data_IF_787757471949
#
_entry.id   IF_787757471949
#
_cell.length_a   1.000
_cell.length_b   1.000
_cell.length_c   1.000
_cell.angle_alpha   90.00
_cell.angle_beta   90.00
_cell.angle_gamma   90.00
#
_symmetry.space_group_name_H-M   'P 1'
#
loop_
_entity.id
_entity.type
_entity.pdbx_description
1 polymer ?
#
# COMPACT_ATOMS: atom_id res chain seq x y z
N UNK A 1 -35.32 -31.87 -21.18
CA UNK A 1 -35.50 -31.01 -20.19
C UNK A 1 -33.96 -30.36 -19.60
N UNK A 2 -33.92 -29.64 -20.25
CA UNK A 2 -32.52 -28.84 -20.19
C UNK A 2 -33.24 -26.94 -20.78
N UNK A 3 -33.12 -26.01 -19.89
CA UNK A 3 -33.22 -24.83 -20.33
C UNK A 3 -31.98 -24.01 -20.18
N UNK A 4 -31.52 -23.42 -21.44
CA UNK A 4 -30.35 -23.02 -21.54
C UNK A 4 -31.19 -21.48 -21.34
N UNK A 5 -30.13 -20.65 -20.57
CA UNK A 5 -31.24 -19.12 -20.49
C UNK A 5 -29.94 -18.27 -20.69
N UNK A 6 -29.84 -17.85 -22.20
CA UNK A 6 -29.04 -16.50 -23.10
C UNK A 6 -29.60 -15.17 -22.50
N UNK A 7 -29.48 -14.80 -21.89
CA UNK A 7 -29.85 -12.84 -21.41
C UNK A 7 -28.73 -12.42 -22.39
N UNK A 8 -29.60 -11.60 -23.81
CA UNK A 8 -28.92 -10.63 -24.66
C UNK A 8 -28.13 -9.73 -23.76
N UNK A 9 -27.46 -9.10 -23.83
CA UNK A 9 -26.99 -7.38 -23.96
C UNK A 9 -27.04 -6.79 -24.80
N UNK A 10 -28.16 -6.26 -25.37
CA UNK A 10 -28.21 -5.07 -26.23
C UNK A 10 -27.73 -3.38 -25.74
N UNK A 11 -26.81 -3.80 -26.67
CA UNK A 11 -26.35 -2.37 -27.20
C UNK A 11 -25.92 -0.84 -26.84
N UNK A 12 -24.44 -0.45 -26.71
CA UNK A 12 -24.18 1.07 -27.10
C UNK A 12 -23.01 1.19 -27.76
N UNK A 13 -22.65 0.56 -29.20
CA UNK A 13 -21.91 1.44 -30.03
C UNK A 13 -20.30 1.91 -30.15
N UNK A 14 -19.17 1.07 -30.75
CA UNK A 14 -19.16 1.24 -31.78
C UNK A 14 -18.22 0.06 -32.49
N UNK A 15 -18.17 -0.19 -33.25
CA UNK A 15 -17.47 -1.43 -34.26
C UNK A 15 -16.73 -0.58 -35.12
N UNK A 16 -15.72 -1.15 -35.25
CA UNK A 16 -14.56 -1.18 -36.29
C UNK A 16 -14.33 -2.85 -36.82
N UNK A 17 -14.39 -2.82 -37.97
CA UNK A 17 -14.24 -4.25 -38.38
C UNK A 17 -13.02 -4.14 -39.15
N UNK A 18 -12.02 -5.14 -39.18
CA UNK A 18 -11.17 -5.27 -39.70
C UNK A 18 -10.96 -6.70 -40.31
N UNK A 19 -11.31 -7.21 -41.97
CA UNK A 19 -11.74 -8.43 -42.00
C UNK A 19 -10.09 -9.01 -42.12
N UNK A 20 -10.04 -10.35 -41.94
CA UNK A 20 -9.29 -11.52 -42.10
C UNK A 20 -8.13 -11.35 -42.91
N UNK A 21 -6.82 -11.84 -42.81
CA UNK A 21 -6.56 -13.36 -43.60
C UNK A 21 -5.31 -13.99 -42.57
N UNK A 22 -5.17 -14.74 -41.61
CA UNK A 22 -3.90 -15.90 -41.70
C UNK A 22 -3.73 -16.43 -40.36
N UNK A 23 -4.41 -17.68 -40.41
CA UNK A 23 -3.91 -18.50 -38.77
C UNK A 23 -2.92 -18.42 -37.94
N UNK A 24 -3.68 -18.28 -36.85
CA UNK A 24 -2.80 -18.53 -35.21
C UNK A 24 -3.34 -17.47 -34.20
N UNK A 25 -3.18 -17.75 -33.54
CA UNK A 25 -3.85 -17.34 -32.04
C UNK A 25 -5.48 -16.18 -31.89
N UNK A 26 -6.42 -16.82 -31.38
CA UNK A 26 -7.06 -16.09 -30.86
C UNK A 26 -6.60 -14.84 -29.39
N UNK A 27 -6.04 -14.30 -29.43
CA UNK A 27 -5.67 -13.33 -28.88
C UNK A 27 -6.74 -12.38 -28.92
N UNK A 28 -7.41 -12.35 -27.45
CA UNK A 28 -8.75 -11.28 -27.07
C UNK A 28 -7.81 -10.40 -26.53
N UNK A 29 -7.65 -9.59 -27.25
CA UNK A 29 -6.56 -7.78 -26.45
C UNK A 29 -8.12 -7.00 -25.75
N UNK A 30 -8.14 -7.06 -24.84
CA UNK A 30 -8.88 -5.97 -24.42
C UNK A 30 -8.15 -4.58 -24.42
N UNK A 31 -8.32 -3.99 -25.38
CA UNK A 31 -8.21 -2.43 -25.33
C UNK A 31 -8.75 -1.64 -24.56
N UNK A 32 -8.56 -1.75 -23.03
CA UNK A 32 -9.17 -0.98 -21.65
C UNK A 32 -8.41 0.70 -22.32
N UNK A 33 -9.08 1.48 -22.87
CA UNK A 33 -8.96 3.03 -22.76
C UNK A 33 -8.67 3.72 -21.56
N UNK A 34 -8.03 4.53 -21.56
CA UNK A 34 -7.72 5.44 -19.91
C UNK A 34 -9.14 5.67 -20.10
N UNK A 35 -10.05 5.55 -19.24
CA UNK A 35 -11.30 6.35 -18.92
C UNK A 35 -11.33 6.64 -17.55
N UNK A 36 -11.99 7.88 -17.17
CA UNK A 36 -11.98 8.30 -15.89
C UNK A 36 -13.24 7.35 -15.41
N UNK A 37 -13.03 6.86 -14.46
CA UNK A 37 -13.76 5.66 -13.85
C UNK A 37 -14.26 6.19 -12.88
N UNK A 38 -15.90 6.62 -12.81
CA UNK A 38 -16.80 7.53 -12.42
C UNK A 38 -17.86 6.04 -11.85
N UNK A 39 -17.70 6.14 -10.06
CA UNK A 39 -18.38 4.64 -9.52
C UNK A 39 -20.04 5.44 -9.39
N UNK A 40 -20.77 4.62 -10.40
CA UNK A 40 -22.23 4.72 -10.34
C UNK A 40 -22.70 3.52 -8.71
N UNK A 41 -22.21 4.03 -7.64
CA UNK A 41 -23.43 3.53 -6.42
C UNK A 41 -24.02 2.99 -6.50
N UNK A 42 -24.53 1.18 -6.48
CA UNK A 42 -25.32 1.10 -5.77
C UNK A 42 -26.29 1.44 -4.70
N UNK A 43 -27.80 1.47 -4.45
CA UNK A 43 -28.40 1.33 -3.26
C UNK A 43 -28.63 0.32 -2.85
N UNK A 44 -29.02 -0.45 -1.55
CA UNK A 44 -29.57 -1.16 -0.93
C UNK A 44 -30.74 -0.92 -0.30
N UNK A 45 -31.76 -1.52 -0.07
CA UNK A 45 -32.84 -0.99 0.80
C UNK A 45 -32.38 -2.10 2.27
N UNK A 46 -32.45 -1.16 2.82
CA UNK A 46 -32.19 -2.02 4.76
C UNK A 46 -33.53 -1.70 5.24
N UNK A 47 -34.01 -2.57 6.36
CA UNK A 47 -34.98 -2.68 6.98
C UNK A 47 -35.58 -1.67 8.23
N UNK A 48 -34.28 -1.31 8.42
CA UNK A 48 -34.02 -0.52 9.66
C UNK A 48 -33.32 0.98 9.58
N UNK A 49 -34.09 1.99 10.16
CA UNK A 49 -33.26 3.11 10.03
C UNK A 49 -31.70 3.16 10.27
N UNK A 50 -30.90 3.97 9.54
CA UNK A 50 -29.67 4.44 9.53
C UNK A 50 -29.03 3.93 11.15
N UNK A 51 -29.50 4.90 11.97
CA UNK A 51 -29.32 5.49 13.14
C UNK A 51 -29.58 3.92 14.25
N UNK A 52 -30.28 2.87 13.83
CA UNK A 52 -29.77 1.62 14.49
C UNK A 52 -28.84 0.97 14.17
N UNK A 53 -28.31 0.84 13.53
CA UNK A 53 -26.72 0.22 13.08
C UNK A 53 -26.14 1.19 13.25
N UNK A 54 -25.62 1.93 13.76
CA UNK A 54 -24.63 3.28 13.87
C UNK A 54 -24.18 2.52 14.86
N UNK A 55 -22.50 2.26 15.19
CA UNK A 55 -21.71 1.47 16.19
C UNK A 55 -21.22 2.29 17.01
N UNK A 56 -21.09 1.69 18.05
CA UNK A 56 -20.99 2.15 19.62
C UNK A 56 -19.65 2.43 19.35
N UNK A 57 -18.85 3.55 19.32
CA UNK A 57 -17.51 3.94 18.88
C UNK A 57 -17.03 4.53 20.32
N UNK A 58 -17.19 4.56 21.73
CA UNK A 58 -17.10 5.84 22.87
C UNK A 58 -15.98 5.42 23.16
N UNK A 59 -15.40 4.04 23.41
CA UNK A 59 -14.09 3.70 23.82
C UNK A 59 -13.18 3.45 22.57
N UNK A 60 -13.29 4.08 21.31
CA UNK A 60 -12.42 3.70 20.16
C UNK A 60 -11.30 4.82 20.16
N UNK A 61 -10.04 4.60 19.68
CA UNK A 61 -8.85 5.66 19.42
C UNK A 61 -8.51 4.73 17.97
N UNK A 62 -9.05 4.82 17.09
CA UNK A 62 -8.53 4.85 15.59
C UNK A 62 -8.84 5.75 14.66
N UNK A 63 -8.73 5.57 13.68
CA UNK A 63 -8.58 7.30 12.66
C UNK A 63 -10.13 6.85 11.73
N UNK A 64 -10.94 5.84 11.93
CA UNK A 64 -12.68 5.94 11.51
C UNK A 64 -13.50 6.04 12.83
N UNK A 65 -12.84 5.59 13.88
CA UNK A 65 -13.85 6.27 14.82
C UNK A 65 -13.87 8.05 15.42
N UNK A 66 -12.58 8.70 15.05
CA UNK A 66 -12.32 9.81 15.30
C UNK A 66 -13.36 10.86 14.00
N UNK A 67 -13.44 10.01 13.07
CA UNK A 67 -14.17 10.60 11.48
C UNK A 67 -15.25 10.53 10.85
N UNK A 68 -15.95 9.23 11.38
CA UNK A 68 -17.12 8.81 11.32
C UNK A 68 -18.14 9.67 12.06
N UNK A 69 -19.39 9.79 11.59
CA UNK A 69 -20.37 10.94 12.26
C UNK A 69 -21.73 10.36 11.78
N UNK A 70 -22.71 10.76 12.85
CA UNK A 70 -24.10 10.11 12.34
C UNK A 70 -24.37 10.23 11.30
N UNK A 71 -23.99 11.78 10.58
CA UNK A 71 -24.61 11.99 9.11
C UNK A 71 -23.88 11.38 8.00
N UNK A 72 -22.63 11.17 7.87
CA UNK A 72 -21.90 9.98 7.13
C UNK A 72 -22.22 8.79 6.94
N UNK A 73 -22.65 8.24 7.92
CA UNK A 73 -23.06 6.73 8.31
C UNK A 73 -24.38 6.62 7.40
N UNK A 74 -25.50 7.58 7.68
CA UNK A 74 -26.48 7.51 7.46
C UNK A 74 -26.29 8.06 5.99
N UNK A 75 -25.53 8.73 5.05
CA UNK A 75 -25.56 8.85 3.99
C UNK A 75 -24.62 7.83 3.22
N UNK A 76 -23.75 7.36 3.84
CA UNK A 76 -23.08 6.01 3.22
C UNK A 76 -23.21 4.90 3.39
N UNK A 77 -24.60 4.23 4.64
CA UNK A 77 -24.66 2.74 5.04
C UNK A 77 -25.09 1.86 3.82
N UNK A 78 -26.35 2.40 3.23
CA UNK A 78 -27.14 2.24 1.76
C UNK A 78 -26.17 2.15 0.67
N UNK A 79 -25.42 2.61 0.15
CA UNK A 79 -24.21 2.14 -0.80
C UNK A 79 -24.05 1.04 -1.01
N UNK A 80 -23.76 0.70 -2.26
CA UNK A 80 -22.46 -0.56 -2.55
C UNK A 80 -22.17 -0.20 -3.44
N UNK A 81 -20.39 -0.68 -2.97
CA UNK A 81 -19.73 -0.88 -4.45
C UNK A 81 -19.65 -1.54 -5.68
N UNK A 82 -19.48 -1.76 -7.18
CA UNK A 82 -19.81 -2.65 -8.14
C UNK A 82 -19.83 -3.98 -7.98
N UNK A 83 -19.06 -4.43 -7.20
CA UNK A 83 -18.70 -5.67 -6.57
C UNK A 83 -19.75 -6.25 -5.72
N UNK A 84 -20.28 -4.61 -4.77
CA UNK A 84 -21.26 -5.30 -3.56
C UNK A 84 -20.42 -5.09 -2.51
N UNK A 85 -19.66 -4.66 -2.26
CA UNK A 85 -18.78 -4.04 -0.99
C UNK A 85 -19.43 -3.09 -0.34
N UNK A 86 -19.85 -2.95 1.05
CA UNK A 86 -20.53 -1.81 1.81
C UNK A 86 -19.77 -1.53 2.99
N UNK A 87 -20.65 0.07 3.50
CA UNK A 87 -19.61 1.01 4.52
C UNK A 87 -19.55 -0.08 5.78
N UNK A 88 -20.42 -0.89 5.76
CA UNK A 88 -20.14 -1.93 7.09
C UNK A 88 -18.79 -2.68 6.96
N UNK A 89 -18.73 -3.24 5.73
CA UNK A 89 -17.55 -4.15 5.56
C UNK A 89 -16.83 -3.44 5.42
N UNK A 90 -16.47 -1.91 5.14
CA UNK A 90 -15.11 -1.40 5.21
C UNK A 90 -14.44 -0.77 7.03
N UNK A 91 -15.52 -0.60 7.62
CA UNK A 91 -15.19 0.15 9.00
C UNK A 91 -15.46 -1.24 10.13
N UNK A 92 -15.83 -2.63 10.05
CA UNK A 92 -15.66 -3.71 10.62
C UNK A 92 -14.61 -3.76 11.52
N UNK A 93 -13.66 -3.76 10.93
CA UNK A 93 -12.08 -4.27 11.54
C UNK A 93 -12.34 -2.70 12.48
N UNK A 94 -12.52 -1.96 12.68
CA UNK A 94 -12.47 -0.48 13.53
C UNK A 94 -14.02 -0.46 14.27
N UNK A 95 -14.60 -1.37 13.98
CA UNK A 95 -15.35 -1.51 15.10
C UNK A 95 -14.98 -2.76 16.28
N UNK A 96 -14.50 -3.40 15.81
CA UNK A 96 -13.98 -4.94 16.04
C UNK A 96 -13.26 -4.62 17.00
N UNK A 97 -12.56 -3.75 16.53
CA UNK A 97 -10.56 -3.54 17.17
C UNK A 97 -10.54 -1.57 18.11
N UNK A 98 -11.07 -1.94 18.89
CA UNK A 98 -10.98 -0.30 19.68
C UNK A 98 -9.22 0.13 19.80
N UNK A 99 -8.58 -0.13 19.73
CA UNK A 99 -7.45 0.26 19.57
C UNK A 99 -6.23 -1.04 19.29
N UNK A 100 -4.82 -0.07 19.29
CA UNK A 100 -3.62 -1.30 19.18
C UNK A 100 -2.69 -0.80 20.16
N UNK A 101 -1.57 -1.44 21.52
CA UNK A 101 -1.26 -1.32 22.40
C UNK A 101 -0.03 -0.07 22.03
N UNK A 102 0.64 -0.34 20.62
CA UNK A 102 1.77 0.23 19.99
C UNK A 102 1.19 1.64 19.21
N UNK A 103 0.57 1.79 18.49
CA UNK A 103 0.15 2.63 17.24
C UNK A 103 -1.31 2.70 17.09
N UNK A 104 -1.52 4.06 16.70
CA UNK A 104 -3.30 4.55 16.23
C UNK A 104 -3.32 4.03 15.23
N UNK A 105 -4.43 3.08 14.80
CA UNK A 105 -4.35 2.63 13.57
C UNK A 105 -5.82 3.09 12.87
N UNK A 106 -5.64 2.54 11.48
CA UNK A 106 -6.43 3.45 10.49
C UNK A 106 -8.09 3.22 11.00
N UNK A 107 -8.30 1.58 11.28
CA UNK A 107 -9.63 1.61 11.49
C UNK A 107 -10.84 1.30 10.36
N UNK A 108 -10.72 1.06 9.23
CA UNK A 108 -10.98 0.44 8.18
C UNK A 108 -10.31 0.39 6.80
N UNK A 109 -11.05 -0.57 6.26
CA UNK A 109 -10.23 -0.84 4.70
C UNK A 109 -11.26 -1.18 3.34
N UNK A 110 -10.43 -0.71 1.96
CA UNK A 110 -11.44 -1.09 1.12
C UNK A 110 -11.20 -2.31 0.93
N UNK A 111 -12.27 -2.71 0.15
CA UNK A 111 -12.32 -4.04 -0.47
C UNK A 111 -12.64 -4.26 -2.36
N UNK A 112 -12.57 -3.10 -2.25
CA UNK A 112 -12.22 -2.72 -4.36
C UNK A 112 -12.01 -1.59 -4.20
N UNK A 113 -11.39 -1.13 -5.85
CA UNK A 113 -11.00 0.56 -6.15
C UNK A 113 -12.01 1.21 -5.65
N UNK A 114 -13.01 1.11 -6.07
CA UNK A 114 -14.67 1.87 -6.31
C UNK A 114 -14.59 1.97 -4.65
N UNK A 115 -13.96 1.16 -3.78
CA UNK A 115 -14.87 1.75 -2.13
C UNK A 115 -13.91 2.98 -2.12
N UNK A 116 -12.87 3.57 -2.43
CA UNK A 116 -12.49 4.98 -1.86
C UNK A 116 -13.37 5.84 -2.71
N UNK A 117 -13.82 6.01 -4.06
CA UNK A 117 -14.67 6.74 -4.54
C UNK A 117 -16.71 6.95 -3.58
N UNK A 118 -17.00 5.52 -3.52
CA UNK A 118 -18.29 5.73 -3.19
C UNK A 118 -18.14 5.55 -1.71
N UNK A 119 -17.35 5.64 -1.28
CA UNK A 119 -17.52 5.89 0.27
C UNK A 119 -16.53 7.09 0.95
N UNK A 120 -15.98 7.95 -0.37
CA UNK A 120 -15.10 9.12 0.28
C UNK A 120 -15.50 9.99 1.25
N UNK A 121 -16.30 10.43 1.28
CA UNK A 121 -16.86 11.37 2.99
C UNK A 121 -16.40 10.88 3.62
N UNK A 122 -15.97 9.53 3.68
CA UNK A 122 -15.25 8.63 5.19
C UNK A 122 -14.13 8.59 4.73
N UNK A 123 -13.88 7.94 4.05
CA UNK A 123 -12.16 7.77 3.34
C UNK A 123 -11.45 9.04 3.28
N UNK A 124 -11.62 10.06 2.82
CA UNK A 124 -11.10 11.41 2.65
C UNK A 124 -10.80 11.68 4.24
N UNK A 125 -11.78 11.98 5.27
CA UNK A 125 -10.94 12.79 6.19
C UNK A 125 -10.24 12.36 7.34
N UNK A 126 -10.04 10.11 6.75
CA UNK A 126 -9.12 9.38 7.68
C UNK A 126 -8.19 8.92 6.79
N UNK A 127 -7.83 9.61 5.55
CA UNK A 127 -6.74 9.96 4.71
C UNK A 127 -5.99 10.80 4.96
N UNK A 128 -6.92 12.22 5.32
CA UNK A 128 -6.33 13.64 5.76
C UNK A 128 -5.94 13.49 7.09
N UNK A 129 -6.68 12.80 8.20
CA UNK A 129 -6.23 12.76 9.82
C UNK A 129 -4.84 11.52 9.49
N UNK A 130 -5.19 10.37 8.83
CA UNK A 130 -3.76 9.48 8.78
C UNK A 130 -2.24 10.41 8.24
N UNK A 131 -2.63 11.06 7.45
CA UNK A 131 -1.35 11.13 6.29
C UNK A 131 -1.05 12.66 6.52
N UNK A 132 -1.66 13.45 7.66
CA UNK A 132 -1.15 14.45 8.52
C UNK A 132 -1.61 15.89 7.48
N UNK A 133 -2.53 15.85 6.89
CA UNK A 133 -3.05 16.79 5.91
C UNK A 133 -2.80 17.04 4.59
N UNK A 134 -2.78 15.23 4.48
CA UNK A 134 -2.72 15.55 3.14
C UNK A 134 -4.46 14.98 2.65
N UNK A 135 -5.11 16.16 1.93
CA UNK A 135 -5.99 16.31 1.43
C UNK A 135 -6.68 15.77 0.17
N UNK A 136 -7.36 14.55 0.02
CA UNK A 136 -7.37 13.48 -1.61
C UNK A 136 -8.22 14.72 -2.33
N UNK A 137 -9.14 15.25 -2.07
CA UNK A 137 -10.32 16.56 -2.50
C UNK A 137 -9.63 17.52 -3.52
N UNK A 138 -8.36 18.03 -2.71
CA UNK A 138 -7.95 19.30 -3.79
C UNK A 138 -6.51 18.72 -3.53
N UNK A 139 -5.30 18.29 -3.34
CA UNK A 139 -4.27 17.13 -3.57
C UNK A 139 -4.14 16.28 -4.36
N UNK A 140 -2.99 16.03 -5.31
CA UNK A 140 -2.84 15.39 -6.28
C UNK A 140 -1.30 14.37 -5.54
N UNK A 141 -1.02 13.27 -5.94
CA UNK A 141 0.34 12.33 -5.36
C UNK A 141 1.19 12.34 -6.54
N UNK A 142 2.52 12.58 -6.30
CA UNK A 142 3.66 12.23 -7.44
C UNK A 142 4.11 11.38 -7.16
N UNK A 143 4.22 10.27 -8.40
CA UNK A 143 5.19 8.93 -8.49
C UNK A 143 6.03 9.36 -9.09
N UNK A 144 7.37 9.14 -8.31
CA UNK A 144 8.48 8.73 -9.40
C UNK A 144 9.67 8.14 -8.68
N UNK A 145 9.95 7.26 -8.99
CA UNK A 145 10.37 5.96 -9.36
C UNK A 145 12.33 6.14 -9.78
N UNK A 146 12.36 6.94 -10.23
CA UNK A 146 14.05 7.12 -10.44
C UNK A 146 14.87 7.16 -9.64
N UNK A 147 15.79 5.92 -9.20
CA UNK A 147 16.70 5.68 -8.17
C UNK A 147 17.72 6.49 -8.47
N UNK A 148 18.28 7.23 -9.46
CA UNK A 148 19.55 7.95 -10.05
C UNK A 148 19.63 9.12 -9.26
N UNK A 149 18.36 9.54 -8.72
CA UNK A 149 18.19 10.95 -8.11
C UNK A 149 18.54 10.55 -6.36
N UNK A 150 18.65 9.29 -5.91
CA UNK A 150 19.52 9.23 -4.55
C UNK A 150 20.61 8.97 -4.76
N UNK A 151 21.38 10.33 -4.24
CA UNK A 151 22.56 10.53 -4.40
C UNK A 151 23.85 10.40 -3.31
N UNK A 152 22.91 9.82 -2.20
CA UNK A 152 23.80 9.59 -0.68
C UNK A 152 22.98 8.55 -0.14
N UNK A 153 23.55 7.24 0.51
CA UNK A 153 22.43 6.51 1.15
C UNK A 153 23.26 5.32 1.90
N UNK A 154 24.48 5.65 2.17
CA UNK A 154 25.23 4.56 2.91
C UNK A 154 24.95 5.39 4.64
N UNK A 155 25.06 4.22 5.07
CA UNK A 155 24.95 4.12 6.89
C UNK A 155 26.18 4.01 7.20
N UNK A 156 25.95 4.32 8.68
CA UNK A 156 26.70 3.83 9.66
C UNK A 156 26.53 2.29 10.00
N UNK A 157 27.52 1.32 9.13
CA UNK A 157 27.27 -0.03 10.08
C UNK A 157 27.24 -0.76 10.84
N UNK A 158 28.10 -0.20 12.35
CA UNK A 158 27.83 -0.11 13.47
C UNK A 158 26.76 -0.01 13.74
N UNK A 159 25.56 1.05 13.98
CA UNK A 159 24.59 0.85 14.13
C UNK A 159 22.87 0.33 13.38
N UNK A 160 23.65 0.34 11.79
CA UNK A 160 22.71 0.13 10.97
C UNK A 160 23.05 -1.15 10.80
N UNK A 161 21.68 -2.37 10.95
CA UNK A 161 21.91 -3.89 10.74
C UNK A 161 21.67 -4.25 9.65
N UNK A 162 20.55 -3.63 8.65
CA UNK A 162 19.87 -4.03 7.63
C UNK A 162 19.02 -2.96 7.29
N UNK A 163 18.93 -2.71 5.57
CA UNK A 163 18.16 -1.65 4.99
C UNK A 163 16.81 -2.23 4.66
N UNK A 164 15.96 -2.01 4.68
CA UNK A 164 14.50 -2.56 3.45
C UNK A 164 14.01 -1.36 2.94
N UNK A 165 13.61 -1.76 1.64
CA UNK A 165 12.58 -0.76 0.86
C UNK A 165 11.05 -1.61 0.81
N UNK A 166 10.07 -1.63 1.04
CA UNK A 166 8.62 -2.10 1.01
C UNK A 166 7.82 -1.63 -0.07
N UNK A 167 7.21 -1.70 -0.80
CA UNK A 167 5.68 -1.64 -1.36
C UNK A 167 4.87 -2.23 -1.13
N UNK A 168 4.13 -2.60 -1.79
CA UNK A 168 2.41 -3.01 -2.21
C UNK A 168 2.02 -2.60 -3.92
N UNK A 169 1.33 -3.57 -4.15
CA UNK A 169 0.43 -2.80 -5.53
C UNK A 169 -0.72 -3.82 -5.47
N UNK A 170 -1.89 -3.72 -5.80
CA UNK A 170 -2.77 -4.24 -6.54
C UNK A 170 -3.46 -4.26 -8.06
N UNK A 171 -3.51 -5.60 -8.32
CA UNK A 171 -4.26 -5.38 -9.51
C UNK A 171 -5.57 -5.53 -10.24
N UNK A 172 -6.03 -4.36 -11.12
CA UNK A 172 -7.20 -3.70 -11.62
C UNK A 172 -8.01 -4.79 -11.83
N UNK A 173 -9.00 -4.66 -11.52
CA UNK A 173 -10.80 -5.22 -11.96
C UNK A 173 -10.93 -6.28 -10.97
N UNK A 174 -9.48 -6.32 -9.87
CA UNK A 174 -9.72 -7.74 -9.11
C UNK A 174 -9.99 -7.57 -7.91
N UNK A 175 -11.25 -7.60 -6.78
CA UNK A 175 -11.42 -7.10 -5.62
C UNK A 175 -10.03 -7.01 -4.76
N UNK A 176 -10.42 -6.33 -3.55
CA UNK A 176 -9.26 -6.88 -2.75
C UNK A 176 -9.55 -7.29 -1.47
N UNK A 177 -8.03 -7.74 -0.95
CA UNK A 177 -7.87 -9.08 -0.20
C UNK A 177 -9.32 -9.34 1.15
N UNK A 178 -10.20 -8.02 1.46
CA UNK A 178 -11.21 -8.56 2.22
C UNK A 178 -12.49 -8.56 1.44
N UNK A 179 -12.62 -8.87 0.18
CA UNK A 179 -13.86 -8.77 -0.41
C UNK A 179 -13.56 -10.46 -1.88
N UNK A 180 -12.01 -10.34 -2.12
CA UNK A 180 -11.82 -11.30 -2.89
C UNK A 180 -12.38 -12.75 -2.78
N UNK A 181 -13.05 -12.85 -3.70
CA UNK A 181 -13.93 -14.43 -4.01
C UNK A 181 -12.35 -15.66 -3.95
N UNK A 182 -12.51 -16.93 -3.55
CA UNK A 182 -11.44 -17.41 -4.14
C UNK A 182 -10.78 -17.82 -5.45
N UNK A 183 -11.75 -17.45 -6.36
CA UNK A 183 -11.58 -17.13 -7.49
C UNK A 183 -10.67 -15.96 -8.26
N UNK A 184 -11.06 -14.79 -7.66
CA UNK A 184 -10.29 -13.63 -7.79
C UNK A 184 -8.54 -13.77 -7.44
N UNK A 185 -8.50 -14.15 -6.18
CA UNK A 185 -7.45 -14.28 -5.52
C UNK A 185 -6.40 -15.23 -6.34
N UNK A 186 -6.68 -16.28 -7.08
CA UNK A 186 -6.35 -17.63 -7.41
C UNK A 186 -6.02 -16.65 -8.96
N UNK A 187 -6.55 -16.04 -9.76
CA UNK A 187 -6.34 -15.07 -10.78
C UNK A 187 -5.26 -14.15 -10.42
N UNK A 188 -5.21 -13.20 -9.15
CA UNK A 188 -4.14 -12.46 -8.54
C UNK A 188 -3.10 -13.13 -9.17
N UNK A 189 -2.65 -14.20 -7.90
CA UNK A 189 -1.43 -15.39 -8.28
C UNK A 189 -1.05 -15.91 -9.22
N UNK A 190 -1.91 -16.10 -10.01
CA UNK A 190 -1.59 -16.71 -11.83
C UNK A 190 -0.96 -15.32 -12.67
N UNK A 191 -1.78 -14.18 -12.77
CA UNK A 191 -1.29 -13.26 -12.88
C UNK A 191 0.49 -12.57 -12.61
N UNK A 192 0.50 -12.81 -10.87
CA UNK A 192 1.29 -12.39 -10.50
C UNK A 192 2.65 -13.50 -11.25
N UNK A 193 2.44 -14.40 -10.61
CA UNK A 193 3.49 -15.84 -11.16
C UNK A 193 4.06 -15.85 -12.29
N UNK A 194 2.70 -15.89 -13.68
CA UNK A 194 3.21 -15.60 -14.98
C UNK A 194 4.11 -14.39 -15.42
N UNK A 195 3.97 -13.05 -14.74
CA UNK A 195 4.81 -11.96 -14.95
C UNK A 195 5.96 -11.97 -14.82
N UNK A 196 6.24 -12.77 -13.26
CA UNK A 196 7.19 -13.20 -12.59
C UNK A 196 8.49 -14.23 -13.09
N UNK A 197 8.13 -14.82 -13.62
CA UNK A 197 8.61 -15.88 -14.37
C UNK A 197 9.53 -15.18 -16.02
N UNK A 198 8.65 -14.21 -16.17
CA UNK A 198 9.70 -13.11 -17.04
C UNK A 198 10.66 -12.10 -16.51
N UNK A 199 10.97 -12.22 -15.41
CA UNK A 199 12.15 -11.81 -14.88
C UNK A 199 13.56 -12.80 -15.14
N UNK A 200 14.56 -11.97 -15.45
CA UNK A 200 15.80 -12.14 -15.51
C UNK A 200 17.08 -11.89 -15.11
N UNK A 201 18.16 -12.33 -15.18
CA UNK A 201 19.86 -11.93 -14.46
C UNK A 201 19.48 -12.21 -12.87
N UNK A 202 19.99 -10.80 -12.24
CA UNK A 202 20.07 -10.60 -10.64
C UNK A 202 18.61 -10.84 -10.05
N UNK A 203 17.68 -10.57 -11.00
CA UNK A 203 15.84 -10.55 -10.58
C UNK A 203 15.56 -11.82 -10.80
N UNK A 204 16.05 -12.85 -11.67
CA UNK A 204 15.19 -14.15 -11.69
C UNK A 204 15.09 -14.76 -10.38
N UNK A 205 13.91 -15.22 -10.47
CA UNK A 205 13.65 -16.00 -9.23
C UNK A 205 12.66 -17.30 -9.33
N UNK A 206 12.04 -17.94 -7.99
CA UNK A 206 11.05 -18.78 -7.56
C UNK A 206 9.65 -18.52 -7.03
N UNK A 207 8.94 -18.72 -7.56
CA UNK A 207 7.96 -18.59 -6.96
C UNK A 207 7.60 -19.98 -6.12
N UNK A 208 6.66 -19.91 -4.86
CA UNK A 208 6.92 -20.59 -4.17
C UNK A 208 5.32 -20.63 -3.04
N UNK A 209 4.31 -21.78 -3.59
CA UNK A 209 3.09 -21.24 -3.15
C UNK A 209 2.88 -22.07 -1.44
N UNK A 210 2.48 -20.90 -0.70
CA UNK A 210 2.41 -21.34 0.86
C UNK A 210 1.95 -22.30 1.13
N UNK A 211 1.12 -22.90 0.28
CA UNK A 211 0.24 -24.33 0.64
C UNK A 211 1.59 -25.65 0.36
N UNK A 212 2.85 -25.34 -0.17
CA UNK A 212 3.48 -26.28 -0.37
C UNK A 212 4.93 -26.13 0.08
N UNK A 213 5.07 -25.09 0.80
CA UNK A 213 6.71 -24.25 1.10
C UNK A 213 6.85 -24.74 2.37
N UNK A 214 8.42 -25.44 2.14
CA UNK A 214 9.22 -25.65 3.34
C UNK A 214 9.87 -24.48 4.28
N UNK A 215 10.39 -24.32 5.29
CA UNK A 215 10.77 -23.23 5.99
C UNK A 215 11.83 -22.18 5.17
N UNK A 216 12.47 -22.80 4.24
CA UNK A 216 14.13 -22.16 3.61
C UNK A 216 13.97 -21.01 2.49
N UNK A 217 12.25 -20.82 1.84
CA UNK A 217 11.75 -20.13 0.73
C UNK A 217 11.62 -19.05 0.93
N UNK A 218 12.11 -17.61 1.76
CA UNK A 218 12.05 -16.83 1.23
C UNK A 218 12.94 -15.43 0.61
N UNK A 219 12.73 -14.45 -0.56
CA UNK A 219 13.52 -13.78 -0.84
C UNK A 219 13.32 -13.12 -2.23
N UNK A 220 12.53 -11.56 -2.62
CA UNK A 220 13.38 -10.74 -3.57
C UNK A 220 12.18 -10.21 -4.57
N UNK A 221 11.96 -8.99 -5.05
CA UNK A 221 11.20 -8.57 -6.16
C UNK A 221 11.25 -7.18 -6.11
N UNK A 222 12.01 -6.34 -7.22
CA UNK A 222 11.54 -5.06 -7.57
C UNK A 222 11.07 -4.74 -9.19
N UNK A 223 11.42 -5.82 -9.70
CA UNK A 223 10.68 -5.99 -11.83
C UNK A 223 9.56 -6.08 -11.98
N UNK A 224 8.17 -6.42 -10.68
CA UNK A 224 7.37 -7.34 -11.12
C UNK A 224 6.41 -5.90 -11.74
N UNK A 225 6.30 -5.16 -11.58
CA UNK A 225 5.63 -3.81 -12.18
C UNK A 225 5.88 -3.88 -13.73
N UNK A 226 6.55 -3.89 -14.47
CA UNK A 226 7.02 -3.95 -15.69
C UNK A 226 6.43 -4.60 -16.60
N UNK A 227 6.23 -6.34 -16.10
CA UNK A 227 5.96 -7.10 -16.57
C UNK A 227 4.39 -7.37 -16.77
N UNK A 228 3.96 -7.11 -15.30
CA UNK A 228 2.40 -7.55 -15.41
C UNK A 228 2.10 -6.58 -16.53
N UNK A 229 2.44 -4.88 -16.60
CA UNK A 229 1.91 -4.23 -17.82
C UNK A 229 2.08 -5.00 -19.17
N UNK A 230 2.98 -5.35 -19.34
CA UNK A 230 3.08 -6.26 -20.62
C UNK A 230 2.78 -7.22 -21.08
N UNK A 231 2.24 -7.66 -20.25
CA UNK A 231 0.72 -8.94 -20.02
C UNK A 231 -0.51 -8.34 -20.04
N UNK A 232 -0.62 -6.78 -20.29
CA UNK A 232 -1.88 -6.13 -20.05
C UNK A 232 -2.36 -5.62 -19.07
N UNK A 233 -1.81 -6.48 -17.59
CA UNK A 233 -2.97 -5.89 -16.76
C UNK A 233 -2.12 -4.60 -16.45
N UNK A 234 -3.30 -3.92 -15.19
CA UNK A 234 -2.84 -2.49 -15.30
C UNK A 234 -2.62 -2.61 -13.04
N UNK A 235 -1.83 -1.80 -12.71
CA UNK A 235 -2.28 -1.58 -11.54
C UNK A 235 -2.99 -0.83 -11.04
N UNK A 236 -3.96 -0.92 -9.82
CA UNK A 236 -5.12 -0.04 -9.52
C UNK A 236 -3.99 1.41 -8.60
N UNK A 237 -3.97 2.36 -9.43
CA UNK A 237 -3.67 3.86 -9.36
C UNK A 237 -4.84 4.91 -9.85
N UNK A 238 -4.50 5.91 -9.15
CA UNK A 238 -5.03 7.22 -9.56
C UNK A 238 -4.41 8.53 -9.04
N UNK A 239 -5.13 9.66 -9.82
CA UNK A 239 -3.55 10.64 -10.25
C UNK A 239 -4.16 11.63 -8.19
N UNK A 240 -5.26 11.02 -7.77
CA UNK A 240 -5.64 11.21 -6.06
C UNK A 240 -4.92 10.69 -5.17
N UNK A 241 -4.92 9.41 -5.45
CA UNK A 241 -4.68 8.42 -4.31
C UNK A 241 -3.16 7.40 -4.94
N UNK A 242 -2.35 7.88 -5.55
CA UNK A 242 -1.09 6.84 -6.27
C UNK A 242 -1.55 5.55 -6.09
N UNK A 243 -0.83 4.79 -5.75
CA UNK A 243 -1.05 3.17 -5.67
C UNK A 243 -2.46 3.06 -4.69
N UNK A 244 -3.50 2.14 -5.21
CA UNK A 244 -4.42 1.69 -4.71
C UNK A 244 -4.02 0.67 -3.74
N UNK A 245 -4.30 0.50 -2.10
CA UNK A 245 -4.11 -0.95 -1.23
C UNK A 245 -5.24 -0.80 -0.45
N UNK A 246 -4.78 -1.50 0.00
CA UNK A 246 -6.14 -2.30 0.85
C UNK A 246 -6.51 -1.42 2.25
N UNK A 247 -5.31 -0.96 2.64
CA UNK A 247 -5.72 -0.21 4.18
C UNK A 247 -4.79 1.15 3.73
N UNK A 248 -6.16 2.26 4.41
CA UNK A 248 -5.84 3.87 3.58
C UNK A 248 -3.94 4.17 3.82
N UNK A 249 -3.58 3.67 5.11
CA UNK A 249 -2.37 3.71 5.68
C UNK A 249 -1.13 3.65 4.67
N UNK A 250 -0.94 3.04 3.20
CA UNK A 250 -0.48 2.24 2.49
C UNK A 250 -0.80 2.83 0.87
N UNK A 251 -1.90 3.61 1.41
CA UNK A 251 -1.77 4.58 -0.43
C UNK A 251 -0.82 5.19 -0.52
N UNK A 252 -0.62 6.11 -1.73
CA UNK A 252 0.46 6.78 -2.27
C UNK A 252 1.25 6.17 -3.04
N UNK A 253 2.46 6.15 -2.68
CA UNK A 253 3.46 5.33 -2.35
C UNK A 253 3.99 4.12 -2.25
N UNK A 254 3.12 3.54 -1.19
CA UNK A 254 2.73 2.32 0.04
C UNK A 254 3.98 1.90 0.50
N UNK A 255 4.70 2.75 0.42
CA UNK A 255 6.62 2.74 0.31
C UNK A 255 6.61 2.68 1.88
N UNK A 256 7.51 1.72 2.45
CA UNK A 256 8.42 1.57 3.59
C UNK A 256 9.56 1.27 3.40
N UNK A 257 10.62 2.55 3.94
CA UNK A 257 11.91 2.60 3.70
C UNK A 257 12.15 2.44 5.31
N UNK A 258 12.87 1.38 5.85
CA UNK A 258 13.59 1.49 7.24
C UNK A 258 14.48 0.57 6.86
N UNK A 259 14.95 0.85 8.63
CA UNK A 259 15.82 0.07 8.62
C UNK A 259 16.18 -0.37 10.17
N UNK A 260 16.65 -1.79 10.58
CA UNK A 260 17.33 -2.31 11.64
C UNK A 260 18.07 -1.59 12.38
N UNK A 261 18.11 -0.58 13.52
CA UNK A 261 19.14 -0.33 14.29
C UNK A 261 19.53 0.00 15.53
N UNK A 262 20.72 -0.49 15.84
CA UNK A 262 20.36 -0.45 17.44
C UNK A 262 20.71 0.41 17.76
N UNK A 263 20.30 1.18 19.20
CA UNK A 263 20.06 2.60 19.70
C UNK A 263 19.71 2.56 21.32
N UNK A 264 20.50 2.09 21.79
CA UNK A 264 20.37 1.50 22.98
C UNK A 264 20.41 2.60 24.38
N UNK A 265 21.06 3.71 24.16
CA UNK A 265 20.73 5.34 25.02
C UNK A 265 19.90 6.14 24.25
N UNK A 266 19.48 6.59 23.24
CA UNK A 266 18.68 7.30 22.84
C UNK A 266 17.30 6.45 22.98
N UNK A 267 16.77 4.99 22.94
CA UNK A 267 15.92 4.52 23.26
C UNK A 267 15.08 4.54 24.48
N UNK A 268 15.77 4.76 25.50
CA UNK A 268 15.74 5.60 27.04
C UNK A 268 15.44 6.67 27.36
N UNK A 269 15.58 7.16 26.20
CA UNK A 269 15.75 9.09 26.48
C UNK A 269 13.91 9.44 26.24
N UNK A 270 13.38 10.19 27.12
CA UNK A 270 12.01 10.28 27.49
C UNK A 270 11.74 10.78 26.15
N UNK A 271 12.66 11.87 25.60
CA UNK A 271 12.09 12.28 24.39
C UNK A 271 12.22 11.61 22.93
N UNK A 272 12.46 10.30 22.86
CA UNK A 272 12.56 9.73 21.79
C UNK A 272 11.63 9.49 20.91
N UNK A 273 10.48 9.74 21.75
CA UNK A 273 8.95 9.28 21.16
C UNK A 273 8.45 10.42 20.42
N UNK A 274 8.75 11.74 20.96
CA UNK A 274 8.52 13.37 20.28
C UNK A 274 9.58 13.85 19.35
N UNK A 275 10.78 12.81 19.48
CA UNK A 275 11.91 13.05 18.34
C UNK A 275 11.40 12.27 17.00
N UNK A 276 11.03 10.96 17.08
CA UNK A 276 10.21 10.27 15.66
C UNK A 276 9.50 11.31 15.11
N UNK A 277 8.33 11.53 15.91
CA UNK A 277 7.40 12.72 15.57
C UNK A 277 7.63 13.33 15.02
N UNK A 278 8.52 14.39 15.39
CA UNK A 278 9.27 15.47 14.61
C UNK A 278 9.55 14.90 13.33
N UNK A 279 10.68 13.98 13.31
CA UNK A 279 11.10 13.35 12.00
C UNK A 279 10.26 12.73 11.51
N UNK A 280 8.88 12.58 11.52
CA UNK A 280 7.96 11.93 10.45
C UNK A 280 8.02 10.39 10.75
N UNK A 281 9.16 9.75 11.78
CA UNK A 281 9.68 8.78 11.64
C UNK A 281 8.44 7.78 12.76
N UNK A 282 8.24 5.92 12.36
CA UNK A 282 7.60 5.13 12.97
C UNK A 282 8.78 4.04 13.81
N UNK A 283 8.66 3.91 14.79
CA UNK A 283 9.16 2.71 15.52
C UNK A 283 8.56 1.48 15.73
N UNK A 284 9.07 -0.09 15.50
CA UNK A 284 8.35 -1.23 15.77
C UNK A 284 9.46 -1.88 15.88
N UNK A 285 9.15 -2.73 16.46
CA UNK A 285 9.96 -4.28 17.47
C UNK A 285 10.56 -4.58 16.15
N UNK A 286 11.61 -5.74 16.46
CA UNK A 286 12.69 -6.25 15.53
C UNK A 286 12.12 -7.38 14.81
N UNK A 287 10.86 -7.89 15.16
CA UNK A 287 9.89 -8.36 14.33
C UNK A 287 9.21 -7.95 13.36
N UNK A 288 8.71 -7.12 13.57
CA UNK A 288 7.61 -6.32 12.86
C UNK A 288 6.52 -5.31 13.85
N UNK A 289 5.66 -5.58 13.36
CA UNK A 289 4.39 -4.31 13.96
C UNK A 289 3.98 -4.96 15.43
N UNK A 290 3.99 -6.20 15.77
CA UNK A 290 3.16 -6.87 16.58
C UNK A 290 4.20 -7.33 17.52
N UNK A 291 5.90 -7.24 17.74
CA UNK A 291 6.75 -7.35 18.34
C UNK A 291 7.26 -6.24 18.80
N UNK A 292 7.93 -6.91 20.20
CA UNK A 292 8.67 -5.54 20.76
C UNK A 292 9.98 -5.52 20.32
N UNK A 293 11.24 -4.93 20.93
CA UNK A 293 12.01 -4.26 20.39
C UNK A 293 13.29 -5.70 21.05
N UNK A 294 13.87 -6.75 20.51
CA UNK A 294 15.30 -7.15 21.02
C UNK A 294 16.55 -6.36 21.31
N UNK A 295 16.87 -6.79 22.02
CA UNK A 295 18.68 -6.05 21.84
C UNK A 295 18.64 -4.81 21.71
N UNK A 296 17.82 -3.91 22.03
CA UNK A 296 17.76 -2.23 21.95
C UNK A 296 17.95 -1.59 20.07
N UNK A 297 17.61 -3.17 19.76
CA UNK A 297 17.43 -3.03 18.16
C UNK A 297 15.92 -2.97 17.54
N UNK A 298 15.38 -1.22 16.97
CA UNK A 298 13.94 -1.12 16.56
C UNK A 298 14.14 -1.38 14.68
N UNK A 299 13.17 -1.39 13.98
CA UNK A 299 12.71 -0.96 13.21
C UNK A 299 12.23 0.90 12.40
N UNK A 300 13.03 1.29 12.16
CA UNK A 300 12.70 2.13 12.31
C UNK A 300 12.42 2.86 10.58
N UNK A 301 11.22 3.25 10.14
CA UNK A 301 10.87 3.63 9.51
C UNK A 301 10.17 5.23 8.96
N UNK A 302 10.19 5.66 7.50
CA UNK A 302 8.79 6.16 7.51
C UNK A 302 7.40 6.36 7.70
N UNK A 303 6.87 7.21 8.23
CA UNK A 303 5.12 7.12 8.91
C UNK A 303 4.49 7.93 7.56
N UNK A 304 4.98 8.60 6.73
CA UNK A 304 4.05 9.18 5.58
C UNK A 304 4.69 8.25 4.29
N UNK A 305 3.11 8.30 3.75
CA UNK A 305 3.32 7.24 2.28
C UNK A 305 2.79 8.02 1.14
N UNK A 306 1.79 8.92 1.17
CA UNK A 306 1.01 9.77 0.38
C UNK A 306 1.77 11.33 0.41
N UNK A 307 1.51 12.07 -0.51
CA UNK A 307 1.93 13.61 -0.88
C UNK A 307 3.42 13.54 -1.12
N UNK A 308 3.94 12.49 -1.51
CA UNK A 308 5.71 12.75 -1.62
C UNK A 308 5.60 11.58 -2.32
N UNK A 309 6.79 11.89 -3.08
CA UNK A 309 7.11 10.66 -4.12
C UNK A 309 8.07 9.72 -3.44
N UNK A 310 8.65 8.47 -4.11
CA UNK A 310 9.41 7.52 -3.69
C UNK A 310 10.71 7.86 -3.38
N UNK A 311 11.57 8.70 -4.17
CA UNK A 311 12.28 9.38 -4.46
C UNK A 311 12.68 10.60 -3.26
N UNK A 312 11.55 11.16 -3.20
CA UNK A 312 11.69 12.26 -2.04
C UNK A 312 11.41 11.83 -0.52
N UNK A 313 10.33 10.16 -0.41
CA UNK A 313 10.36 9.54 1.08
C UNK A 313 11.80 9.13 1.31
N UNK A 314 12.19 8.14 0.64
CA UNK A 314 13.83 7.58 0.45
C UNK A 314 14.91 8.37 1.01
N UNK A 315 14.74 9.89 -0.05
CA UNK A 315 15.38 11.01 0.28
C UNK A 315 15.53 11.67 1.66
N UNK A 316 14.54 11.94 2.39
CA UNK A 316 14.14 12.63 3.29
C UNK A 316 14.37 11.52 4.38
N UNK A 317 14.28 10.03 4.42
CA UNK A 317 14.33 9.49 5.28
C UNK A 317 16.14 9.10 5.52
N UNK A 318 16.77 8.57 4.78
CA UNK A 318 18.35 8.81 4.81
C UNK A 318 18.84 10.23 5.24
N UNK A 319 18.73 11.24 4.66
CA UNK A 319 19.04 12.65 5.53
C UNK A 319 18.44 12.90 6.63
N UNK A 320 17.26 12.75 6.98
CA UNK A 320 17.10 12.85 8.69
C UNK A 320 17.79 12.18 9.69
N UNK A 321 18.37 10.95 9.39
CA UNK A 321 18.92 10.16 10.25
C UNK A 321 20.52 10.08 10.29
N UNK A 322 20.76 10.12 8.69
CA UNK A 322 22.24 10.88 9.34
C UNK A 322 22.60 12.25 9.60
N UNK A 323 21.91 13.18 10.05
CA UNK A 323 21.69 14.46 10.77
C UNK A 323 21.62 14.13 12.00
N UNK A 324 21.38 13.17 12.91
CA UNK A 324 20.86 12.82 14.11
C UNK A 324 22.33 11.92 14.48
N UNK A 325 23.20 11.12 13.88
CA UNK A 325 24.08 10.22 13.94
C UNK A 325 25.25 11.64 14.36
N UNK A 326 25.25 12.20 13.62
CA UNK A 326 25.89 13.69 13.58
C UNK A 326 26.02 14.01 14.96
N UNK A 327 24.80 14.18 15.96
CA UNK A 327 24.33 15.16 17.02
C UNK A 327 24.41 14.20 18.29
N UNK A 328 24.38 12.82 17.62
CA UNK A 328 24.65 12.05 19.37
C UNK A 328 25.38 11.54 19.59
N UNK A 329 26.82 11.83 19.00
CA UNK A 329 28.53 11.71 18.74
C UNK A 329 28.86 12.84 19.28
N UNK A 330 29.48 13.06 20.39
CA UNK A 330 30.05 13.78 20.95
C UNK A 330 31.84 13.84 19.62
N UNK A 331 31.46 13.72 19.11
CA UNK A 331 32.69 13.44 17.82
C UNK A 331 32.95 15.20 16.82
N UNK A 332 33.90 15.41 17.23
CA UNK A 332 34.58 16.64 16.21
C UNK A 332 35.56 15.70 15.15
N UNK A 333 34.48 15.71 14.16
CA UNK A 333 35.02 15.26 12.90
C UNK A 333 34.83 16.45 11.50
N UNK A 334 36.22 16.72 11.18
CA UNK A 334 35.78 17.86 10.30
C UNK A 334 35.28 17.53 8.66
N UNK A 335 34.50 18.13 8.04
CA UNK A 335 33.93 18.34 6.72
C UNK A 335 34.27 17.20 5.95
N UNK A 336 34.57 15.57 5.83
CA UNK A 336 35.14 15.65 5.25
C UNK A 336 34.78 15.57 3.57
N UNK A 337 35.23 16.07 2.58
CA UNK A 337 35.50 16.20 1.04
C UNK A 337 36.43 14.88 0.72
N UNK A 338 35.89 14.01 -0.03
CA UNK A 338 36.31 13.18 -0.77
C UNK A 338 36.06 13.08 -1.94
N UNK A 339 36.61 13.49 -3.01
CA UNK A 339 36.43 13.17 -4.35
C UNK A 339 36.98 11.53 -4.74
N UNK A 340 36.68 10.96 -5.87
CA UNK A 340 37.16 10.20 -6.36
C UNK A 340 37.76 8.30 -4.96
N UNK A 341 36.38 7.67 -5.58
CA UNK A 341 36.06 6.55 -5.51
C UNK A 341 35.33 5.48 -6.51
N UNK A 342 35.48 4.73 -7.02
CA UNK A 342 34.13 3.58 -7.81
C UNK A 342 32.89 3.40 -6.90
N UNK A 343 31.73 3.53 -7.46
CA UNK A 343 30.91 3.06 -6.78
C UNK A 343 30.40 1.45 -7.11
N UNK A 344 30.17 0.75 -5.72
CA UNK A 344 29.72 -0.46 -5.94
C UNK A 344 28.37 -0.54 -4.76
N UNK A 345 27.05 -0.56 -5.49
CA UNK A 345 26.21 -0.29 -4.66
C UNK A 345 25.57 -1.48 -3.70
N UNK A 346 25.34 -1.49 -2.23
CA UNK A 346 24.92 -2.61 -1.48
C UNK A 346 23.81 -3.15 -1.54
N UNK A 347 23.93 -5.01 -1.79
CA UNK A 347 22.55 -5.31 -2.05
C UNK A 347 21.90 -5.01 -1.01
N UNK A 348 20.38 -4.96 -1.28
CA UNK A 348 19.25 -4.67 -0.86
C UNK A 348 18.41 -6.06 -0.97
N UNK A 349 17.70 -6.32 0.51
CA UNK A 349 17.02 -7.50 0.47
C UNK A 349 15.29 -7.01 0.34
N UNK A 350 14.25 -7.79 -0.06
CA UNK A 350 12.87 -7.56 -0.08
C UNK A 350 11.89 -8.15 -0.14
N UNK A 351 11.06 -9.13 0.75
CA UNK A 351 9.90 -9.81 0.79
C UNK A 351 8.65 -9.50 -0.44
N UNK A 352 8.29 -9.97 -0.89
CA UNK A 352 7.30 -10.15 -1.13
C UNK A 352 5.82 -10.86 -0.41
N UNK A 353 4.63 -10.45 -0.10
CA UNK A 353 3.81 -11.20 0.66
C UNK A 353 2.21 -10.74 -0.42
N UNK A 354 2.18 -11.52 -1.30
CA UNK A 354 0.65 -11.43 -2.01
C UNK A 354 -0.06 -12.22 -0.43
N UNK A 355 -1.13 -11.66 -0.44
CA UNK A 355 -2.12 -11.78 1.37
C UNK A 355 -3.40 -11.13 0.32
#
# INVERSE_FOLDING_TARGET
MASAFSKLLTGRNASLLFTTLGTSALTTGYLLNRQKVSADAREQHKLFPPSADYPDLRKHNNCMAECLTPTIYAKLRNKMTPSGYTLDQCIQTGVDNPGHPFIKTVGMVAGDEESYEVFADLFDPVIKLRHNGYDPRVMKHPTDLDASKITHGQFDERYVLSSRVRTGRSIRGLSLPPACSRAERREVENVAITALEGLKGDLAGRYYKLSEMTEQDQQRLIDVERLIQERGWEFMWNERLGYILTCPSNLGTGLRAGVHVRIPKLSKDPRFSKILENLRLQKRGTGGVDTAAVADVYDISNIDRIGRSETESTTWWIVKRSWREARTSRCRLPCLSLAGSEFSLPRFWVMCLLV
#
